data_IF_583164982611
#
_entry.id   IF_583164982611
#
_cell.length_a   1.000
_cell.length_b   1.000
_cell.length_c   1.000
_cell.angle_alpha   90.00
_cell.angle_beta   90.00
_cell.angle_gamma   90.00
#
_symmetry.space_group_name_H-M   'P 1'
#
loop_
_entity.id
_entity.type
_entity.pdbx_description
1 polymer ?
#
# COMPACT_ATOMS: atom_id res chain seq x y z
N UNK A 1 2.41 -0.94 -25.70
CA UNK A 1 1.29 -0.44 -26.25
C UNK A 1 1.19 1.08 -25.84
N UNK A 2 0.62 1.80 -26.33
CA UNK A 2 0.54 3.06 -25.29
C UNK A 2 -1.23 3.56 -25.18
N UNK A 3 -0.80 3.75 -23.35
CA UNK A 3 -1.97 4.18 -22.45
C UNK A 3 -2.28 5.53 -22.81
N UNK A 4 -3.46 5.60 -22.14
CA UNK A 4 -3.91 6.82 -22.03
C UNK A 4 -4.48 7.45 -20.39
N UNK A 5 -4.06 8.12 -19.86
CA UNK A 5 -3.81 7.92 -18.40
C UNK A 5 -5.04 9.05 -18.08
N UNK A 6 -5.42 10.10 -19.21
CA UNK A 6 -6.04 11.28 -19.20
C UNK A 6 -7.58 10.82 -19.40
N UNK A 7 -7.63 9.55 -19.65
CA UNK A 7 -9.16 9.05 -19.98
C UNK A 7 -10.07 9.05 -18.56
N UNK A 8 -11.16 9.95 -18.56
CA UNK A 8 -12.24 9.58 -17.70
C UNK A 8 -13.01 8.18 -18.00
N UNK A 9 -13.02 7.99 -16.95
CA UNK A 9 -13.90 6.25 -16.97
C UNK A 9 -14.80 6.44 -16.00
N UNK A 10 -15.81 6.51 -16.18
CA UNK A 10 -17.52 6.63 -15.26
C UNK A 10 -17.42 5.38 -14.12
N UNK A 11 -16.99 5.46 -12.78
CA UNK A 11 -16.93 4.38 -12.14
C UNK A 11 -18.49 4.47 -10.65
N UNK A 12 -19.01 5.21 -11.06
CA UNK A 12 -20.41 5.36 -10.22
C UNK A 12 -21.22 4.11 -11.02
N UNK A 13 -22.10 3.48 -9.92
CA UNK A 13 -22.73 1.98 -10.59
C UNK A 13 -21.91 0.98 -11.18
N UNK A 14 -20.83 0.95 -10.66
CA UNK A 14 -20.08 0.27 -10.75
C UNK A 14 -19.29 -0.90 -9.71
N UNK A 15 -20.17 -0.82 -8.10
CA UNK A 15 -19.87 -0.81 -7.06
C UNK A 15 -19.18 -0.93 -6.76
N UNK A 16 -18.39 0.42 -6.94
CA UNK A 16 -17.13 0.69 -6.42
C UNK A 16 -17.03 1.40 -5.22
N UNK A 17 -15.78 0.51 -4.04
CA UNK A 17 -15.56 1.27 -2.92
C UNK A 17 -15.56 2.64 -2.78
N UNK A 18 -14.39 2.68 -3.37
CA UNK A 18 -13.94 4.56 -3.40
C UNK A 18 -15.26 5.36 -4.16
N UNK A 19 -16.04 5.16 -4.91
CA UNK A 19 -16.89 6.07 -6.09
C UNK A 19 -18.26 5.65 -5.24
N UNK A 20 -19.12 4.58 -5.10
CA UNK A 20 -20.19 4.44 -4.86
C UNK A 20 -20.73 4.15 -3.55
N UNK A 21 -19.40 4.25 -2.46
CA UNK A 21 -19.65 3.81 -1.16
C UNK A 21 -19.39 5.38 -0.39
N UNK A 22 -18.93 6.33 -1.06
CA UNK A 22 -18.25 7.17 -0.43
C UNK A 22 -18.73 8.13 0.44
N UNK A 23 -20.69 8.26 0.31
CA UNK A 23 -21.73 9.12 0.78
C UNK A 23 -21.25 7.93 2.74
N UNK A 24 -21.79 6.64 2.52
CA UNK A 24 -21.31 6.05 3.63
C UNK A 24 -20.28 6.17 4.81
N UNK A 25 -19.06 6.17 3.80
CA UNK A 25 -17.43 5.78 4.08
C UNK A 25 -17.21 7.21 4.69
N UNK A 26 -17.63 8.66 4.11
CA UNK A 26 -16.76 9.49 4.83
C UNK A 26 -18.28 10.67 4.90
N UNK A 27 -19.43 10.17 5.02
CA UNK A 27 -20.33 11.04 5.45
C UNK A 27 -21.11 12.49 4.47
N UNK A 28 -20.38 11.87 3.02
CA UNK A 28 -21.03 13.07 2.24
C UNK A 28 -20.82 12.51 0.61
N UNK A 29 -22.11 12.04 0.08
CA UNK A 29 -22.17 11.27 -1.32
C UNK A 29 -21.75 12.21 -2.75
N UNK A 30 -21.74 13.75 -2.59
CA UNK A 30 -21.46 14.40 -3.41
C UNK A 30 -20.18 14.60 -3.35
N UNK A 31 -18.96 13.97 -2.38
CA UNK A 31 -17.85 14.38 -2.22
C UNK A 31 -17.00 13.15 -3.17
N UNK A 32 -15.98 14.53 -4.10
CA UNK A 32 -15.22 14.05 -5.19
C UNK A 32 -13.94 12.75 -5.00
N UNK A 33 -13.90 11.48 -5.31
CA UNK A 33 -13.49 10.61 -4.37
C UNK A 33 -11.81 10.59 -4.75
N UNK A 34 -11.06 10.64 -3.67
CA UNK A 34 -9.72 10.91 -3.51
C UNK A 34 -9.12 10.35 -2.16
N UNK A 35 -9.68 9.24 -2.10
CA UNK A 35 -9.27 8.61 -0.70
C UNK A 35 -8.74 7.03 -0.72
N UNK A 36 -9.68 6.17 -1.86
CA UNK A 36 -9.01 4.47 -1.46
C UNK A 36 -8.14 4.24 -2.45
N UNK A 37 -6.94 4.05 -2.07
CA UNK A 37 -5.76 3.38 -2.74
C UNK A 37 -5.91 2.20 -4.08
N UNK A 38 -6.72 3.04 -4.97
CA UNK A 38 -7.10 2.32 -5.99
C UNK A 38 -6.89 3.77 -6.82
N UNK A 39 -6.15 3.41 -8.27
CA UNK A 39 -6.43 4.38 -8.94
C UNK A 39 -7.51 4.49 -10.12
N UNK A 40 -7.81 5.98 -10.95
CA UNK A 40 -9.09 5.40 -11.91
C UNK A 40 -8.43 5.13 -13.08
N UNK A 41 -7.57 4.81 -13.33
CA UNK A 41 -6.40 4.01 -14.85
C UNK A 41 -7.45 3.11 -14.97
N UNK A 42 -7.33 2.74 -16.59
CA UNK A 42 -7.81 1.77 -17.18
C UNK A 42 -6.65 0.56 -16.76
N UNK A 43 -7.23 -0.79 -16.40
CA UNK A 43 -6.44 -2.02 -16.22
C UNK A 43 -5.43 -1.89 -17.69
N UNK A 44 -4.24 -2.21 -17.75
CA UNK A 44 -3.98 -2.67 -18.94
C UNK A 44 -4.66 -3.57 -19.94
N UNK A 45 -4.65 -3.60 -21.34
CA UNK A 45 -5.17 -4.41 -22.17
C UNK A 45 -4.92 -5.89 -21.80
N UNK A 46 -3.64 -6.28 -21.63
CA UNK A 46 -3.55 -7.62 -21.50
C UNK A 46 -4.13 -8.35 -20.22
N UNK A 47 -4.26 -7.76 -19.15
CA UNK A 47 -4.84 -8.10 -17.85
C UNK A 47 -6.38 -8.02 -18.35
N UNK A 48 -7.46 -7.31 -19.06
CA UNK A 48 -8.29 -6.94 -19.19
C UNK A 48 -8.62 -8.16 -20.42
N UNK A 49 -7.97 -8.74 -21.40
CA UNK A 49 -8.11 -9.78 -21.96
C UNK A 49 -8.16 -11.06 -21.37
N UNK A 50 -7.16 -11.54 -20.45
CA UNK A 50 -6.78 -12.39 -19.35
C UNK A 50 -8.06 -12.96 -18.80
N UNK A 51 -8.78 -12.08 -18.66
CA UNK A 51 -10.23 -11.80 -17.59
C UNK A 51 -11.84 -11.97 -18.58
N UNK A 52 -10.97 -11.66 -19.88
CA UNK A 52 -12.26 -11.81 -20.93
C UNK A 52 -12.14 -12.96 -21.51
N UNK A 53 -11.48 -13.83 -21.69
CA UNK A 53 -10.58 -15.22 -21.92
C UNK A 53 -11.41 -16.13 -21.02
N UNK A 54 -10.87 -15.74 -19.82
CA UNK A 54 -11.09 -16.30 -18.82
C UNK A 54 -12.73 -16.65 -18.63
N UNK A 55 -13.55 -15.70 -18.75
CA UNK A 55 -15.40 -15.34 -18.74
C UNK A 55 -15.80 -16.05 -20.01
N UNK A 56 -15.05 -16.51 -21.41
CA UNK A 56 -15.34 -16.99 -22.20
C UNK A 56 -15.60 -18.89 -22.05
N UNK A 57 -14.66 -18.92 -21.24
CA UNK A 57 -15.37 -20.39 -20.32
C UNK A 57 -16.13 -20.71 -19.51
N UNK A 58 -17.54 -21.03 -19.98
CA UNK A 58 -18.75 -21.08 -19.45
C UNK A 58 -19.13 -21.85 -17.90
N UNK A 59 -17.86 -22.32 -17.07
CA UNK A 59 -17.71 -23.39 -16.51
C UNK A 59 -16.35 -22.39 -15.38
N UNK A 60 -17.12 -22.19 -14.08
CA UNK A 60 -16.73 -21.10 -12.94
C UNK A 60 -16.37 -22.12 -12.06
N UNK A 61 -16.08 -23.08 -12.31
CA UNK A 61 -15.23 -24.49 -10.80
C UNK A 61 -14.88 -24.24 -10.11
N UNK A 62 -13.60 -24.78 -9.26
CA UNK A 62 -12.81 -24.54 -8.19
C UNK A 62 -11.13 -24.76 -9.09
N UNK A 63 -10.91 -23.29 -8.91
CA UNK A 63 -9.33 -23.06 -9.03
C UNK A 63 -8.20 -23.43 -8.48
N UNK A 64 -6.87 -24.05 -8.75
CA UNK A 64 -5.94 -24.63 -8.37
C UNK A 64 -4.61 -23.19 -8.37
N UNK A 65 -3.81 -22.88 -7.88
CA UNK A 65 -2.25 -22.36 -8.31
C UNK A 65 -1.52 -23.01 -9.24
N UNK A 66 -1.32 -22.16 -10.19
CA UNK A 66 -0.43 -22.64 -11.43
C UNK A 66 1.00 -22.88 -10.39
N UNK A 67 1.94 -23.16 -12.00
CA UNK A 67 3.50 -23.17 -11.63
C UNK A 67 3.60 -21.85 -12.47
N UNK A 68 2.63 -21.08 -13.56
CA UNK A 68 3.22 -19.89 -14.19
C UNK A 68 2.41 -18.67 -13.01
N UNK A 69 1.69 -18.74 -12.01
CA UNK A 69 1.78 -17.93 -10.94
C UNK A 69 2.70 -17.82 -10.34
N UNK A 70 3.53 -18.65 -9.89
CA UNK A 70 5.16 -18.69 -8.97
C UNK A 70 5.99 -17.82 -10.30
N UNK A 71 6.04 -18.58 -11.19
CA UNK A 71 7.32 -17.79 -12.43
C UNK A 71 7.33 -16.71 -12.69
N UNK A 72 5.54 -16.13 -12.66
CA UNK A 72 5.45 -15.09 -13.11
C UNK A 72 5.75 -13.99 -11.76
N UNK A 73 5.65 -14.07 -10.64
CA UNK A 73 5.84 -13.52 -9.57
C UNK A 73 7.62 -13.47 -9.49
N UNK A 74 8.27 -14.77 -9.51
CA UNK A 74 9.51 -15.05 -9.36
C UNK A 74 9.88 -13.55 -10.32
N UNK A 75 10.03 -14.10 -11.91
CA UNK A 75 10.18 -13.66 -13.19
C UNK A 75 10.50 -11.52 -12.89
N UNK A 76 9.06 -11.56 -12.50
CA UNK A 76 8.93 -9.54 -12.48
C UNK A 76 9.57 -9.12 -10.91
N UNK A 77 9.76 -9.74 -9.87
CA UNK A 77 10.58 -9.43 -8.68
C UNK A 77 12.07 -9.31 -9.04
N UNK A 78 12.22 -10.31 -9.55
CA UNK A 78 13.60 -10.78 -10.19
C UNK A 78 14.26 -9.41 -11.45
N UNK A 79 13.27 -8.73 -12.44
CA UNK A 79 13.09 -8.14 -13.80
C UNK A 79 13.35 -6.91 -12.97
N UNK A 80 12.27 -6.47 -11.90
CA UNK A 80 12.31 -4.83 -11.87
C UNK A 80 12.81 -4.69 -10.32
N UNK A 81 13.22 -5.37 -9.24
CA UNK A 81 13.86 -5.53 -8.41
C UNK A 81 15.30 -5.98 -7.91
N UNK A 82 15.71 -6.79 -8.83
CA UNK A 82 17.09 -7.37 -8.77
C UNK A 82 16.84 -8.77 -7.98
N UNK A 83 15.74 -8.64 -7.39
CA UNK A 83 16.21 -10.35 -6.40
C UNK A 83 15.64 -11.70 -6.64
N UNK A 84 16.71 -12.41 -7.03
CA UNK A 84 16.37 -14.06 -6.73
C UNK A 84 15.46 -14.27 -5.95
N UNK A 85 14.90 -15.09 -6.47
CA UNK A 85 14.10 -16.13 -5.59
C UNK A 85 13.91 -17.04 -6.26
N UNK A 86 13.50 -18.66 -5.24
CA UNK A 86 12.80 -20.30 -6.00
C UNK A 86 11.12 -20.19 -5.66
N UNK A 87 10.91 -20.67 -7.05
CA UNK A 87 9.29 -20.28 -7.59
C UNK A 87 8.17 -21.13 -5.48
N UNK A 88 8.86 -22.49 -5.23
CA UNK A 88 8.92 -22.77 -4.07
C UNK A 88 8.32 -22.16 -2.95
N UNK A 89 9.57 -20.82 -2.48
CA UNK A 89 9.20 -19.59 -1.87
C UNK A 89 7.70 -18.65 -2.06
N UNK A 90 6.99 -19.12 -3.33
CA UNK A 90 5.89 -18.32 -3.67
C UNK A 90 5.25 -18.95 -3.13
N UNK A 91 4.13 -18.79 -2.07
CA UNK A 91 2.51 -19.16 -1.55
C UNK A 91 1.53 -17.43 -2.13
N UNK A 92 0.30 -18.68 -2.46
CA UNK A 92 -1.16 -17.77 -3.00
C UNK A 92 -1.41 -16.90 -1.78
N UNK A 93 -1.81 -15.75 -1.82
CA UNK A 93 -2.65 -15.06 -0.68
C UNK A 93 -4.01 -14.46 -2.19
N UNK A 94 -5.22 -14.45 -0.84
CA UNK A 94 -6.20 -13.50 -1.65
C UNK A 94 -6.52 -11.92 -1.44
N UNK A 95 -4.93 -11.61 -1.03
CA UNK A 95 -4.38 -10.38 -0.44
C UNK A 95 -4.27 -9.86 0.13
N UNK A 96 -3.17 -9.05 0.78
CA UNK A 96 -2.23 -8.89 2.30
C UNK A 96 -2.68 -8.78 3.40
N UNK A 97 -3.91 -7.86 3.82
CA UNK A 97 -4.71 -7.82 4.88
C UNK A 97 -4.79 -9.23 5.36
N UNK A 98 -5.46 -10.15 4.77
CA UNK A 98 -5.55 -11.69 5.49
C UNK A 98 -4.57 -12.38 5.77
N UNK A 99 -3.08 -12.35 5.48
CA UNK A 99 -1.45 -12.40 5.60
C UNK A 99 -0.98 -11.97 6.60
N UNK A 100 -1.70 -10.58 7.05
CA UNK A 100 -0.91 -10.01 8.25
C UNK A 100 -1.84 -10.46 9.46
N UNK A 101 -3.17 -10.86 9.14
CA UNK A 101 -4.18 -11.69 10.76
C UNK A 101 -3.51 -12.90 10.52
N UNK A 102 -3.10 -13.90 9.33
CA UNK A 102 -3.12 -15.22 9.08
C UNK A 102 -1.41 -15.14 10.26
N UNK A 103 -0.78 -14.46 9.51
CA UNK A 103 0.75 -14.50 10.49
C UNK A 103 0.51 -13.47 11.95
N UNK A 104 0.10 -12.96 12.30
CA UNK A 104 -0.17 -12.58 13.72
C UNK A 104 -0.71 -13.50 14.76
N UNK A 105 -1.67 -14.30 14.32
CA UNK A 105 -2.63 -15.72 14.51
C UNK A 105 -1.56 -16.61 14.76
N UNK A 106 -0.46 -16.94 14.20
CA UNK A 106 0.56 -18.20 14.15
C UNK A 106 1.97 -17.68 14.68
N UNK A 107 2.15 -16.92 14.57
CA UNK A 107 3.46 -16.52 15.75
C UNK A 107 3.30 -15.49 16.95
N UNK A 108 1.63 -15.39 16.74
CA UNK A 108 1.68 -14.64 18.68
C UNK A 108 0.41 -15.26 19.35
N UNK A 109 0.73 -14.49 21.05
CA UNK A 109 -0.84 -15.19 21.58
C UNK A 109 -1.37 -13.59 21.76
N UNK A 110 -3.09 -13.96 22.79
CA UNK A 110 -3.01 -12.84 22.79
C UNK A 110 -2.13 -12.06 24.16
N UNK A 111 -2.17 -10.39 23.87
CA UNK A 111 -1.03 -10.17 24.99
C UNK A 111 0.01 -9.88 24.04
N UNK A 112 0.42 -10.60 23.16
CA UNK A 112 1.91 -10.49 22.85
C UNK A 112 1.64 -9.50 21.96
N UNK A 113 2.96 -8.60 21.54
CA UNK A 113 3.31 -7.55 20.61
C UNK A 113 3.68 -7.74 19.57
N UNK A 114 2.87 -6.51 18.71
CA UNK A 114 3.19 -6.87 17.42
C UNK A 114 3.91 -5.07 16.67
N UNK A 115 5.19 -4.92 16.53
CA UNK A 115 5.52 -3.80 15.92
C UNK A 115 5.06 -2.89 14.63
N UNK A 116 4.84 -2.01 14.75
CA UNK A 116 4.72 -1.06 13.74
C UNK A 116 5.46 0.16 13.57
N UNK A 117 5.44 1.19 12.14
CA UNK A 117 5.82 2.19 12.33
C UNK A 117 5.06 3.24 12.11
N UNK A 118 4.64 3.88 12.52
CA UNK A 118 3.33 4.94 12.81
C UNK A 118 3.93 6.59 12.11
N UNK A 119 3.11 7.42 11.36
CA UNK A 119 1.99 6.88 10.85
C UNK A 119 1.66 5.93 9.35
N UNK A 120 1.33 4.97 9.60
CA UNK A 120 1.39 3.55 8.66
C UNK A 120 -0.24 3.29 7.90
N UNK A 121 -0.44 2.46 7.32
CA UNK A 121 -1.31 1.47 6.64
C UNK A 121 -2.35 1.24 7.81
N UNK A 122 -3.31 1.48 8.17
CA UNK A 122 -4.59 1.02 9.46
C UNK A 122 -4.66 -0.29 9.55
N UNK A 123 -4.66 -0.97 8.21
CA UNK A 123 -5.17 -2.51 8.40
C UNK A 123 -4.22 -3.01 8.97
N UNK A 124 -2.68 -2.81 9.16
CA UNK A 124 -2.04 -2.89 10.57
C UNK A 124 -2.23 -3.31 11.70
N UNK A 125 -2.53 -2.19 11.95
CA UNK A 125 -3.16 -1.73 13.80
C UNK A 125 -4.43 -2.96 13.61
N UNK A 126 -5.04 -2.96 13.01
CA UNK A 126 -6.44 -3.78 13.25
C UNK A 126 -6.13 -5.70 13.14
N UNK A 127 -5.19 -5.79 12.54
CA UNK A 127 -4.56 -7.26 12.45
C UNK A 127 -3.79 -7.55 13.35
N UNK A 128 -3.59 -6.14 14.48
CA UNK A 128 -3.11 -6.75 15.39
C UNK A 128 -4.31 -6.34 16.70
N UNK A 129 -5.15 -5.80 16.83
CA UNK A 129 -6.07 -5.35 17.74
C UNK A 129 -7.24 -6.02 17.42
N UNK A 130 -7.74 -6.57 16.39
CA UNK A 130 -8.51 -7.45 16.04
C UNK A 130 -8.40 -9.02 16.55
N UNK A 131 -7.28 -9.07 16.74
CA UNK A 131 -7.00 -10.41 16.89
C UNK A 131 -5.98 -10.72 19.02
N UNK A 132 -6.58 -9.67 19.64
CA UNK A 132 -6.17 -9.34 20.94
C UNK A 132 -4.50 -9.19 21.09
N UNK A 133 -3.85 -8.45 20.00
CA UNK A 133 -2.68 -8.32 20.59
C UNK A 133 -2.25 -6.82 20.82
N UNK A 134 -1.29 -6.71 21.19
CA UNK A 134 -0.90 -5.03 21.39
C UNK A 134 -0.21 -5.04 20.58
N UNK A 135 -0.40 -3.03 19.82
CA UNK A 135 0.34 -2.19 18.94
C UNK A 135 1.59 -1.87 19.83
N UNK A 136 2.97 -2.53 19.52
CA UNK A 136 4.08 -1.90 19.78
C UNK A 136 4.42 -0.92 19.14
N UNK A 137 4.28 0.03 19.21
CA UNK A 137 4.40 1.47 17.88
C UNK A 137 5.63 1.89 18.10
N UNK A 138 6.66 1.75 17.11
CA UNK A 138 8.42 2.82 16.67
C UNK A 138 7.56 3.91 15.91
N UNK A 139 6.97 4.78 16.62
CA UNK A 139 6.61 5.81 15.68
C UNK A 139 7.75 6.64 15.05
N UNK A 140 7.52 6.88 13.70
CA UNK A 140 8.39 7.37 12.75
C UNK A 140 8.84 9.15 13.20
N UNK A 141 10.52 9.34 13.45
CA UNK A 141 10.47 10.83 13.62
C UNK A 141 9.81 11.65 12.49
N UNK A 142 9.05 13.00 12.72
CA UNK A 142 8.77 13.86 11.38
C UNK A 142 9.79 15.01 11.93
N UNK A 143 10.45 15.37 11.09
CA UNK A 143 11.21 17.03 11.14
C UNK A 143 11.68 17.27 9.81
N UNK A 144 11.71 18.08 9.64
CA UNK A 144 12.21 19.03 8.40
C UNK A 144 11.05 18.80 7.23
N UNK A 145 9.92 18.37 7.27
CA UNK A 145 9.69 17.64 6.02
C UNK A 145 10.02 16.07 5.86
N UNK A 146 10.62 15.26 6.97
CA UNK A 146 11.22 14.24 6.38
C UNK A 146 10.42 13.41 7.08
N UNK A 147 10.30 12.10 6.91
CA UNK A 147 10.18 10.94 8.21
C UNK A 147 10.94 10.27 8.39
N UNK A 148 12.05 9.84 9.61
CA UNK A 148 13.27 9.01 9.28
C UNK A 148 12.49 7.52 11.20
N UNK A 149 13.66 6.98 11.22
CA UNK A 149 13.10 5.64 11.97
C UNK A 149 13.89 6.11 13.60
N UNK A 150 13.17 5.76 14.49
CA UNK A 150 13.97 5.64 15.50
C UNK A 150 14.33 4.61 15.98
N UNK A 151 15.07 4.12 15.51
CA UNK A 151 16.39 3.08 16.16
C UNK A 151 16.83 2.43 17.27
N UNK A 152 16.78 3.78 18.11
CA UNK A 152 16.77 3.48 19.99
C UNK A 152 15.77 3.07 20.51
N UNK A 153 14.56 3.26 19.92
CA UNK A 153 13.31 2.69 20.54
C UNK A 153 12.78 1.69 19.84
N UNK A 154 13.29 1.54 18.21
CA UNK A 154 12.88 0.22 17.60
C UNK A 154 13.79 -1.40 18.82
N UNK A 155 15.09 -0.90 18.61
CA UNK A 155 15.83 -1.49 19.65
C UNK A 155 15.25 -2.20 21.00
N UNK A 156 14.91 -1.21 21.90
CA UNK A 156 13.88 -1.19 22.70
C UNK A 156 12.66 -2.13 22.70
N UNK A 157 11.94 -1.47 21.67
CA UNK A 157 10.70 -2.28 21.49
C UNK A 157 10.96 -3.71 21.55
N UNK A 158 12.27 -4.16 20.27
CA UNK A 158 12.18 -5.16 19.89
C UNK A 158 12.69 -6.35 20.82
N UNK A 159 13.51 -5.73 21.75
CA UNK A 159 13.93 -6.46 23.29
C UNK A 159 12.94 -6.53 24.17
N UNK A 160 11.42 -6.56 23.90
CA UNK A 160 10.37 -6.58 24.93
C UNK A 160 10.31 -8.55 24.25
N UNK A 161 10.32 -9.05 25.96
CA UNK A 161 10.21 -10.41 25.69
C UNK A 161 8.77 -11.01 24.65
N UNK A 162 7.39 -10.05 24.65
CA UNK A 162 6.56 -10.34 23.95
C UNK A 162 6.52 -9.67 22.45
N UNK A 163 7.39 -9.21 22.17
CA UNK A 163 7.51 -8.58 20.78
C UNK A 163 7.94 -9.66 19.74
N UNK A 164 6.82 -10.25 19.09
CA UNK A 164 6.98 -11.20 18.17
C UNK A 164 7.42 -11.15 16.76
N UNK A 165 6.61 -10.20 16.10
CA UNK A 165 6.69 -9.48 14.90
C UNK A 165 6.82 -8.41 14.38
N UNK A 166 7.50 -8.25 13.77
CA UNK A 166 7.19 -6.30 13.07
C UNK A 166 6.79 -6.36 11.84
N UNK A 167 5.39 -5.62 11.28
CA UNK A 167 4.75 -5.29 10.37
C UNK A 167 5.88 -4.38 9.44
N UNK A 168 6.33 -3.92 8.23
CA UNK A 168 7.26 -2.78 7.80
C UNK A 168 6.63 -2.56 6.98
N UNK A 169 5.83 -1.01 6.39
CA UNK A 169 5.31 -0.83 5.28
C UNK A 169 7.03 -0.28 4.05
N UNK A 170 7.16 -1.14 3.11
CA UNK A 170 8.35 -0.61 2.03
C UNK A 170 7.71 -0.76 0.48
N UNK A 171 7.79 0.28 -0.24
CA UNK A 171 7.63 1.53 0.25
C UNK A 171 6.54 2.07 1.48
N UNK A 172 6.99 2.66 2.28
CA UNK A 172 6.07 3.85 3.29
C UNK A 172 4.68 4.56 2.86
N UNK A 173 3.51 3.48 2.86
CA UNK A 173 2.62 4.43 3.45
C UNK A 173 1.54 5.03 4.44
N UNK A 174 1.42 6.01 4.72
CA UNK A 174 1.17 7.07 4.28
C UNK A 174 2.31 7.96 3.78
N UNK A 175 3.55 8.09 4.39
CA UNK A 175 4.25 9.06 4.04
C UNK A 175 5.04 8.86 2.98
N UNK A 176 4.99 8.44 2.12
CA UNK A 176 5.67 8.05 0.73
C UNK A 176 7.21 7.85 0.73
N UNK A 177 8.01 7.21 1.88
CA UNK A 177 9.02 6.95 1.73
C UNK A 177 9.81 5.87 1.45
N UNK A 178 11.08 5.84 0.13
CA UNK A 178 11.67 4.50 0.05
C UNK A 178 12.69 4.47 1.23
N UNK A 179 12.71 3.23 1.92
CA UNK A 179 13.46 2.72 2.67
C UNK A 179 14.94 2.89 2.08
N UNK A 180 16.03 3.46 2.42
CA UNK A 180 17.66 3.23 2.18
C UNK A 180 18.05 2.09 2.61
N UNK A 181 19.07 1.20 1.96
CA UNK A 181 19.61 0.27 2.41
C UNK A 181 20.20 -0.36 4.08
N UNK A 182 20.82 1.17 4.21
CA UNK A 182 21.20 1.58 5.59
C UNK A 182 19.67 1.45 6.53
N UNK A 183 18.67 1.79 6.77
CA UNK A 183 17.39 1.66 7.01
C UNK A 183 17.38 0.60 7.06
N UNK A 184 16.68 -0.35 6.03
CA UNK A 184 16.43 -1.89 5.72
C UNK A 184 17.54 -2.67 6.59
N UNK A 185 18.88 -2.71 6.34
CA UNK A 185 19.51 -3.09 7.50
C UNK A 185 19.67 -3.17 9.02
N UNK A 186 19.40 -1.89 9.35
CA UNK A 186 19.03 -1.56 11.06
C UNK A 186 18.01 -2.10 11.20
N UNK A 187 16.93 -2.08 10.64
CA UNK A 187 15.86 -2.72 11.04
C UNK A 187 15.81 -4.28 10.94
N UNK A 188 16.71 -5.17 9.72
CA UNK A 188 16.99 -6.30 9.47
C UNK A 188 17.64 -7.10 10.91
N UNK A 189 18.95 -6.02 11.67
CA UNK A 189 19.93 -6.44 12.21
C UNK A 189 19.39 -6.69 13.79
N UNK A 190 18.57 -5.53 13.99
CA UNK A 190 17.61 -5.46 15.38
C UNK A 190 16.65 -6.41 15.52
N UNK A 191 15.70 -6.58 14.11
CA UNK A 191 14.72 -7.65 14.50
C UNK A 191 15.28 -9.09 14.54
N UNK A 192 16.38 -9.56 13.69
CA UNK A 192 17.43 -10.76 14.62
C UNK A 192 17.58 -10.74 15.52
N UNK A 193 18.07 -10.11 15.94
CA UNK A 193 18.73 -10.09 17.25
C UNK A 193 18.27 -9.94 18.73
N UNK A 194 16.71 -9.89 18.05
CA UNK A 194 15.77 -10.39 19.06
C UNK A 194 14.43 -11.31 18.92
N UNK A 195 14.98 -12.04 17.58
CA UNK A 195 13.95 -12.82 17.09
C UNK A 195 12.82 -12.64 16.86
N UNK A 196 12.52 -11.42 16.03
CA UNK A 196 11.14 -10.61 16.02
C UNK A 196 11.54 -10.76 14.08
N UNK A 197 9.91 -11.88 14.20
CA UNK A 197 10.04 -11.77 12.15
C UNK A 197 9.51 -10.70 11.26
N UNK A 198 9.78 -10.58 10.74
CA UNK A 198 9.53 -9.06 9.83
C UNK A 198 8.76 -9.71 8.60
N UNK A 199 7.44 -8.92 8.91
CA UNK A 199 6.66 -8.88 7.47
C UNK A 199 6.43 -8.06 6.67
N UNK A 200 7.09 -8.11 5.84
CA UNK A 200 7.40 -6.75 4.27
C UNK A 200 6.39 -6.52 3.39
N UNK A 201 5.78 -5.40 3.80
CA UNK A 201 4.68 -5.27 2.61
C UNK A 201 5.23 -4.09 1.63
N UNK A 202 5.72 -4.84 0.50
CA UNK A 202 6.18 -4.90 -0.99
C UNK A 202 5.07 -4.15 -1.68
N UNK A 203 3.68 -4.35 -1.34
CA UNK A 203 2.92 -4.17 -2.27
C UNK A 203 2.96 -2.77 -3.16
N UNK A 204 3.59 -1.94 -2.58
CA UNK A 204 3.86 -0.32 -3.91
C UNK A 204 5.18 -0.31 -4.28
N UNK A 205 6.47 -1.66 -4.68
CA UNK A 205 7.61 -1.75 -4.79
C UNK A 205 7.74 -1.33 -6.40
N UNK A 206 6.58 -1.62 -7.09
CA UNK A 206 6.79 -1.02 -8.22
C UNK A 206 6.66 0.48 -8.73
N UNK A 207 6.12 1.06 -7.59
CA UNK A 207 5.39 2.79 -7.82
C UNK A 207 6.78 3.69 -7.33
N UNK A 208 7.67 3.26 -8.09
CA UNK A 208 8.58 4.38 -7.15
C UNK A 208 8.92 5.42 -8.27
N UNK A 209 8.99 6.69 -7.76
CA UNK A 209 9.25 8.29 -8.41
C UNK A 209 10.58 8.74 -8.11
N UNK A 210 10.74 9.51 -9.34
CA UNK A 210 11.72 10.13 -9.14
C UNK A 210 13.23 9.55 -9.25
N UNK A 211 13.08 8.29 -9.82
CA UNK A 211 14.19 7.62 -9.91
C UNK A 211 14.82 6.75 -8.44
N UNK A 212 14.31 6.91 -7.36
CA UNK A 212 14.28 6.08 -6.46
C UNK A 212 14.03 4.56 -7.04
N UNK A 213 14.62 3.71 -6.21
CA UNK A 213 14.83 2.53 -6.54
C UNK A 213 13.84 1.49 -5.23
N UNK A 214 13.45 0.99 -5.37
CA UNK A 214 12.46 -0.51 -4.19
C UNK A 214 14.04 -1.62 -4.12
N UNK A 215 14.24 -1.33 -3.10
CA UNK A 215 15.04 -2.57 -1.92
C UNK A 215 14.24 -3.95 -1.71
N UNK A 216 14.00 -4.75 -2.03
CA UNK A 216 13.62 -5.73 -1.72
C UNK A 216 14.58 -5.68 0.00
N UNK A 217 13.92 -6.44 1.35
CA UNK A 217 14.43 -6.52 2.32
C UNK A 217 14.97 -7.82 2.39
N UNK A 218 14.58 -9.07 2.01
CA UNK A 218 14.83 -10.44 1.68
C UNK A 218 16.41 -10.56 0.40
N UNK A 219 16.77 -9.33 -0.15
CA UNK A 219 17.84 -9.27 -1.07
C UNK A 219 18.90 -9.03 -0.43
N UNK A 220 18.71 -8.40 0.76
CA UNK A 220 20.32 -7.97 1.54
C UNK A 220 21.01 -8.83 1.75
N UNK A 221 20.68 -9.27 2.73
CA UNK A 221 21.17 -10.75 2.99
C UNK A 221 20.36 -11.94 3.52
N UNK A 222 21.20 -13.12 3.09
CA UNK A 222 20.10 -14.51 3.36
C UNK A 222 19.62 -14.65 4.69
N UNK A 223 20.47 -13.73 5.48
CA UNK A 223 20.08 -14.12 6.66
C UNK A 223 18.76 -13.03 7.09
N UNK A 224 18.55 -12.01 6.69
CA UNK A 224 17.49 -11.15 6.33
C UNK A 224 15.89 -12.20 5.46
N UNK A 225 16.59 -12.63 4.40
CA UNK A 225 15.45 -13.31 4.04
C UNK A 225 15.00 -14.32 4.71
N UNK A 226 15.54 -15.55 5.34
CA UNK A 226 15.28 -16.45 6.45
C UNK A 226 14.30 -15.79 7.43
N UNK A 227 14.25 -14.43 7.97
CA UNK A 227 13.56 -13.63 8.73
C UNK A 227 12.61 -13.10 8.49
N UNK A 228 12.14 -13.40 6.64
CA UNK A 228 11.24 -12.20 6.37
C UNK A 228 9.97 -12.82 5.67
N UNK A 229 8.73 -12.33 5.32
CA UNK A 229 7.67 -12.50 4.77
C UNK A 229 7.33 -11.68 3.58
N UNK A 230 7.65 -11.36 2.48
CA UNK A 230 7.44 -10.54 1.67
C UNK A 230 6.41 -11.16 1.27
N UNK A 231 5.38 -9.44 1.08
CA UNK A 231 4.10 -9.43 0.47
C UNK A 231 4.11 -8.84 -0.91
N UNK A 232 4.10 -9.15 -1.91
CA UNK A 232 4.05 -8.86 -3.63
C UNK A 232 2.67 -8.64 -3.49
N UNK A 233 1.87 -8.03 -4.82
CA UNK A 233 0.82 -8.12 -5.44
C UNK A 233 1.11 -7.19 -6.70
N UNK A 234 0.32 -7.39 -7.69
CA UNK A 234 -0.29 -6.59 -8.76
C UNK A 234 -1.29 -5.75 -8.52
N UNK A 235 -1.63 -5.61 -7.49
CA UNK A 235 -3.25 -5.13 -7.32
C UNK A 235 -3.14 -3.40 -7.59
N UNK A 236 -1.91 -2.92 -6.86
CA UNK A 236 -1.87 -1.42 -6.54
C UNK A 236 -1.40 -0.65 -7.83
N UNK A 237 -0.14 -1.84 -8.67
CA UNK A 237 0.55 -0.74 -9.89
C UNK A 237 -0.55 -1.08 -11.11
N UNK A 238 -1.07 -2.36 -11.11
CA UNK A 238 -2.10 -2.16 -12.02
C UNK A 238 -3.86 -2.54 -12.10
N UNK A 239 -4.13 -1.76 -10.67
CA UNK A 239 -5.41 -1.05 -10.58
C UNK A 239 -6.38 -2.66 -10.49
N UNK A 240 -6.20 -3.80 -9.76
CA UNK A 240 -6.88 -5.00 -10.01
C UNK A 240 -6.79 -5.52 -8.89
N UNK A 241 -6.64 -4.82 -7.39
CA UNK A 241 -7.34 -5.10 -6.49
C UNK A 241 -8.52 -5.88 -5.87
N UNK A 242 -9.27 -5.45 -6.85
CA UNK A 242 -11.05 -6.42 -6.67
C UNK A 242 -10.77 -7.79 -6.97
N UNK A 243 -9.46 -8.21 -7.55
CA UNK A 243 -9.62 -9.75 -8.36
C UNK A 243 -8.79 -10.20 -7.49
N UNK A 244 -8.43 -9.81 -6.13
CA UNK A 244 -7.81 -10.52 -4.63
C UNK A 244 -6.39 -11.52 -4.79
N UNK A 245 -5.59 -11.37 -5.99
CA UNK A 245 -4.32 -12.15 -6.08
C UNK A 245 -3.01 -11.54 -5.90
N UNK A 246 -2.40 -12.11 -4.70
CA UNK A 246 -0.94 -11.82 -4.35
C UNK A 246 0.35 -12.76 -3.94
N UNK A 247 1.50 -12.76 -4.12
CA UNK A 247 1.90 -13.75 -4.29
C UNK A 247 2.94 -13.10 -3.02
N UNK A 248 3.25 -14.25 -1.63
CA UNK A 248 3.69 -14.36 -0.92
C UNK A 248 5.21 -15.22 -0.78
N UNK A 249 6.18 -14.40 -0.81
CA UNK A 249 7.26 -15.33 -0.66
C UNK A 249 7.99 -15.14 0.34
N UNK A 250 8.30 -16.49 1.13
CA UNK A 250 8.90 -16.88 2.38
C UNK A 250 9.73 -17.97 2.41
N UNK A 251 11.05 -17.57 1.81
CA UNK A 251 12.45 -18.83 1.90
C UNK A 251 12.22 -19.36 2.94
N UNK A 252 11.97 -19.56 4.55
CA UNK A 252 12.51 -19.93 5.47
C UNK A 252 11.12 -21.18 5.59
N UNK A 253 11.67 -22.68 5.21
CA UNK A 253 10.69 -23.77 4.78
C UNK A 253 9.50 -23.67 6.36
N UNK A 254 10.22 -23.41 7.86
CA UNK A 254 9.16 -23.39 8.53
C UNK A 254 8.39 -22.65 8.57
N UNK A 255 9.12 -21.15 8.38
CA UNK A 255 7.84 -20.38 8.24
C UNK A 255 6.97 -20.17 7.20
N UNK A 256 7.53 -21.44 6.23
CA UNK A 256 6.37 -21.13 5.64
C UNK A 256 5.18 -22.22 5.25
N UNK A 257 5.37 -23.30 6.20
CA UNK A 257 5.13 -24.46 6.62
C UNK A 257 3.75 -23.87 7.62
N UNK A 258 4.17 -22.97 8.69
CA UNK A 258 3.37 -22.59 9.76
C UNK A 258 2.23 -21.31 8.97
N UNK A 259 3.22 -20.70 8.21
CA UNK A 259 2.35 -19.58 6.92
C UNK A 259 0.76 -20.67 6.43
N UNK A 260 1.15 -21.84 5.54
CA UNK A 260 0.25 -22.52 4.26
C UNK A 260 -0.63 -23.16 5.75
N UNK A 261 -0.03 -23.61 6.84
CA UNK A 261 -0.95 -24.57 7.80
C UNK A 261 -2.19 -23.52 8.34
N UNK A 262 -1.62 -22.26 8.60
CA UNK A 262 -2.79 -21.73 9.59
C UNK A 262 -3.94 -21.21 8.10
N UNK A 263 -3.13 -20.80 7.00
CA UNK A 263 -3.93 -20.48 6.09
C UNK A 263 -5.33 -21.80 5.64
N UNK A 264 -4.84 -22.46 6.30
CA UNK A 264 -5.62 -23.96 6.11
C UNK A 264 -6.35 -24.47 6.90
N UNK A 265 -6.09 -23.68 8.26
CA UNK A 265 -6.93 -23.63 9.59
C UNK A 265 -8.04 -22.93 9.52
N UNK A 266 -7.71 -21.37 8.84
CA UNK A 266 -9.00 -19.96 8.49
C UNK A 266 -9.47 -20.42 7.47
N UNK A 267 -9.36 -21.33 6.51
CA UNK A 267 -9.89 -21.61 5.54
C UNK A 267 -9.99 -20.21 4.40
N UNK A 268 -8.94 -19.49 4.56
CA UNK A 268 -8.38 -18.26 3.75
C UNK A 268 -7.90 -18.28 2.80
N UNK A 269 -7.22 -19.31 2.07
CA UNK A 269 -7.21 -19.40 0.95
C UNK A 269 -8.25 -20.20 0.06
N UNK A 270 -9.20 -18.90 -0.97
CA UNK A 270 -10.29 -19.44 -2.03
C UNK A 270 -10.19 -18.37 -3.20
N UNK A 271 -8.79 -18.91 -3.84
CA UNK A 271 -9.09 -17.89 -4.94
C UNK A 271 -10.21 -17.87 -6.05
N UNK A 272 -10.85 -16.67 -6.99
CA UNK A 272 -11.80 -16.68 -7.59
C UNK A 272 -10.89 -17.23 -9.16
N UNK A 273 -11.72 -17.55 -10.46
CA UNK A 273 -10.94 -18.24 -11.63
C UNK A 273 -10.55 -16.71 -12.27
N UNK A 274 -10.81 -15.55 -11.76
CA UNK A 274 -10.25 -14.46 -12.65
C UNK A 274 -8.62 -14.14 -12.11
N UNK A 275 -8.72 -14.50 -10.65
CA UNK A 275 -7.52 -13.67 -9.89
C UNK A 275 -5.91 -14.34 -10.95
N UNK A 276 -5.32 -15.63 -10.82
CA UNK A 276 -4.40 -16.06 -11.50
C UNK A 276 -4.43 -15.55 -13.00
N UNK A 277 -5.19 -16.05 -13.73
CA UNK A 277 -4.90 -15.46 -15.24
C UNK A 277 -4.49 -13.67 -15.47
N UNK A 278 -5.34 -13.29 -14.45
CA UNK A 278 -4.96 -11.22 -14.34
C UNK A 278 -3.68 -11.05 -13.54
N UNK A 279 -3.18 -11.89 -12.52
CA UNK A 279 -1.95 -11.52 -12.14
C UNK A 279 -0.96 -11.97 -13.45
N UNK A 280 -0.97 -13.20 -13.54
CA UNK A 280 0.02 -13.55 -14.57
C UNK A 280 0.09 -12.96 -16.21
N UNK A 281 -0.92 -12.17 -16.63
CA UNK A 281 -0.68 -11.22 -17.50
C UNK A 281 -0.18 -9.91 -17.20
N UNK A 282 -0.64 -9.35 -16.06
CA UNK A 282 -0.20 -8.45 -14.99
C UNK A 282 1.19 -8.57 -15.18
N UNK A 283 2.21 -9.09 -14.74
CA UNK A 283 3.03 -9.47 -14.45
C UNK A 283 4.49 -9.94 -15.44
N UNK A 284 3.83 -10.84 -16.81
CA UNK A 284 4.39 -11.03 -17.93
C UNK A 284 4.37 -10.18 -19.13
N UNK A 285 3.26 -9.41 -18.85
CA UNK A 285 2.72 -8.61 -20.50
C UNK A 285 2.77 -6.93 -19.97
N UNK A 286 2.90 -6.82 -18.97
CA UNK A 286 2.51 -5.14 -18.73
C UNK A 286 3.78 -4.30 -18.18
N UNK A 287 4.90 -4.57 -18.39
CA UNK A 287 6.17 -4.14 -18.14
C UNK A 287 5.65 -2.66 -18.74
N UNK A 288 5.55 -2.32 -19.77
CA UNK A 288 5.31 -0.84 -20.56
C UNK A 288 4.35 -0.25 -20.09
N UNK A 289 3.05 -0.41 -19.21
CA UNK A 289 2.26 -0.17 -18.58
C UNK A 289 2.87 0.65 -17.38
N UNK A 290 3.95 0.43 -16.66
CA UNK A 290 4.41 0.82 -15.65
C UNK A 290 5.33 1.72 -15.77
N UNK A 291 6.46 1.34 -17.35
CA UNK A 291 6.95 2.88 -17.43
C UNK A 291 6.50 3.76 -18.14
N UNK A 292 4.91 3.88 -18.67
CA UNK A 292 4.55 5.04 -19.09
C UNK A 292 3.37 5.72 -17.52
N UNK A 293 3.40 4.97 -17.04
CA UNK A 293 2.33 5.23 -15.49
C UNK A 293 3.13 6.09 -14.60
N UNK A 294 4.44 5.75 -14.01
CA UNK A 294 5.20 6.22 -13.53
C UNK A 294 5.26 7.50 -13.61
N UNK A 295 6.07 8.00 -14.79
CA UNK A 295 6.17 9.52 -15.19
C UNK A 295 4.77 10.76 -15.66
N UNK A 296 3.69 9.69 -16.07
CA UNK A 296 2.44 10.52 -15.77
C UNK A 296 2.15 10.83 -14.16
N UNK A 297 2.55 10.08 -13.26
CA UNK A 297 2.31 10.22 -11.74
C UNK A 297 3.38 10.87 -11.22
N UNK A 298 4.38 11.23 -11.96
CA UNK A 298 5.26 12.06 -11.23
C UNK A 298 4.93 13.37 -11.79
N UNK A 299 4.38 13.70 -13.30
CA UNK A 299 3.55 14.71 -13.49
C UNK A 299 2.89 15.60 -12.58
N UNK A 300 1.89 14.29 -12.16
CA UNK A 300 0.60 14.63 -10.75
C UNK A 300 1.13 15.07 -9.91
N UNK A 301 2.04 14.55 -9.31
CA UNK A 301 3.17 15.23 -8.46
C UNK A 301 3.32 16.35 -8.47
N UNK A 302 3.92 16.38 -9.54
CA UNK A 302 4.73 18.24 -9.91
C UNK A 302 3.19 18.84 -10.11
N UNK A 303 2.43 18.89 -10.35
CA UNK A 303 1.10 19.39 -10.36
C UNK A 303 0.59 20.14 -9.07
N UNK A 304 0.85 18.79 -8.45
CA UNK A 304 0.54 19.08 -6.83
C UNK A 304 0.91 19.51 -6.55
N UNK A 305 2.47 19.69 -5.77
CA UNK A 305 2.95 20.70 -5.75
C UNK A 305 3.64 22.23 -5.72
N UNK A 306 3.36 22.56 -7.09
CA UNK A 306 3.36 23.81 -7.60
C UNK A 306 2.12 24.62 -7.07
N UNK A 307 0.68 23.83 -7.43
CA UNK A 307 -0.48 24.56 -7.31
C UNK A 307 -0.42 24.85 -5.60
N UNK A 308 -0.04 23.85 -4.71
CA UNK A 308 -0.18 24.28 -3.50
C UNK A 308 0.80 25.32 -2.78
N UNK A 309 2.29 25.33 -3.68
CA UNK A 309 2.97 26.60 -3.17
C UNK A 309 2.20 27.65 -3.68
N UNK A 310 1.90 27.74 -4.84
CA UNK A 310 1.45 28.92 -5.45
C UNK A 310 0.15 29.68 -4.90
N UNK A 311 -1.09 28.52 -4.76
CA UNK A 311 -2.33 28.90 -4.47
C UNK A 311 -2.68 28.56 -2.61
N UNK A 312 -2.34 27.45 -2.38
CA UNK A 312 -2.53 26.78 -0.52
C UNK A 312 -1.36 26.55 -0.02
N UNK A 313 -0.53 27.61 0.38
CA UNK A 313 0.70 27.67 1.16
C UNK A 313 0.53 27.01 2.29
N UNK A 314 -0.27 27.06 3.00
CA UNK A 314 -0.59 26.43 4.35
C UNK A 314 -0.76 24.86 4.24
N UNK A 315 -0.79 24.59 3.04
CA UNK A 315 -0.61 22.82 2.98
C UNK A 315 -0.18 22.41 2.32
N UNK A 316 1.28 21.85 3.10
CA UNK A 316 2.22 21.34 2.10
C UNK A 316 2.68 19.91 2.07
N UNK A 317 2.94 19.22 0.63
CA UNK A 317 3.05 18.30 0.31
C UNK A 317 4.30 17.36 0.92
N UNK A 318 4.61 16.09 1.95
CA UNK A 318 5.89 15.37 1.98
C UNK A 318 6.11 15.07 0.62
N UNK A 319 7.11 15.55 -0.07
CA UNK A 319 8.01 14.58 -1.12
C UNK A 319 7.99 13.45 -1.06
N UNK A 320 7.30 12.96 -2.24
CA UNK A 320 7.31 11.54 -2.08
C UNK A 320 8.48 10.94 -3.17
N UNK A 321 8.65 9.49 -2.49
CA UNK A 321 9.81 8.47 -2.89
C UNK A 321 9.08 7.30 -3.90
N UNK A 322 7.53 7.46 -3.52
CA UNK A 322 7.25 6.45 -3.86
C UNK A 322 5.75 6.85 -3.72
N UNK A 323 4.62 5.31 -4.53
CA UNK A 323 3.38 5.63 -4.56
C UNK A 323 2.44 6.45 -5.22
N UNK A 324 1.37 6.43 -5.12
CA UNK A 324 0.13 7.75 -5.65
C UNK A 324 -0.46 8.47 -4.77
N UNK A 325 -0.52 8.07 -3.38
CA UNK A 325 -0.75 8.42 -2.24
C UNK A 325 0.45 9.60 -1.61
N UNK A 326 -0.47 10.96 -1.94
CA UNK A 326 0.59 12.24 -0.97
C UNK A 326 -0.07 12.66 0.36
N UNK A 327 0.82 12.35 1.15
CA UNK A 327 0.92 12.76 2.08
C UNK A 327 0.69 14.58 2.85
N UNK A 328 -0.23 15.24 2.93
CA UNK A 328 -0.26 16.61 2.85
C UNK A 328 -0.35 17.06 4.50
N UNK A 329 0.93 18.03 5.11
CA UNK A 329 1.12 18.61 6.39
C UNK A 329 -0.10 20.20 6.11
N UNK A 330 -1.23 19.92 6.81
CA UNK A 330 -2.24 20.99 7.17
C UNK A 330 -1.73 21.88 8.31
N UNK A 331 -0.42 21.46 9.16
CA UNK A 331 -1.02 21.95 10.41
C UNK A 331 -0.61 23.79 10.77
N UNK A 332 -0.11 24.48 9.15
CA UNK A 332 -0.41 26.18 9.23
C UNK A 332 -1.65 26.32 9.10
N UNK A 333 -2.76 25.54 8.81
CA UNK A 333 -4.11 26.16 8.64
C UNK A 333 -4.95 26.22 9.70
N UNK A 334 -4.38 25.57 10.57
CA UNK A 334 -4.77 25.68 12.03
C UNK A 334 -6.01 24.37 12.74
N UNK A 335 -6.23 23.44 11.38
CA UNK A 335 -7.00 22.84 11.23
C UNK A 335 -6.35 21.62 11.40
N UNK A 336 -7.09 20.37 12.51
CA UNK A 336 -6.89 19.10 13.02
C UNK A 336 -7.95 18.28 13.02
N UNK A 337 -7.56 16.89 12.94
CA UNK A 337 -8.34 15.64 13.48
C UNK A 337 -9.85 16.25 12.51
N UNK A 338 -11.19 16.20 13.22
CA UNK A 338 -12.25 16.32 12.69
C UNK A 338 -12.97 17.60 12.12
N UNK A 339 -12.06 18.53 12.61
CA UNK A 339 -12.21 20.08 11.59
C UNK A 339 -11.16 20.12 10.41
N UNK A 340 -10.36 19.64 10.37
CA UNK A 340 -9.71 19.42 8.87
C UNK A 340 -10.58 18.32 8.11
N UNK A 341 -11.09 17.30 8.56
CA UNK A 341 -11.53 16.43 8.18
C UNK A 341 -13.32 17.27 7.50
N UNK A 342 -13.90 18.00 8.13
CA UNK A 342 -15.13 18.51 7.80
C UNK A 342 -14.92 19.40 6.47
N UNK A 343 -13.32 20.55 6.64
CA UNK A 343 -13.01 21.01 6.01
C UNK A 343 -12.94 20.85 4.13
N UNK A 344 -12.28 19.17 4.24
CA UNK A 344 -11.80 18.51 3.16
C UNK A 344 -13.33 18.47 2.57
N UNK A 345 -13.76 17.27 3.48
CA UNK A 345 -14.75 16.44 2.96
C UNK A 345 -16.60 17.22 3.01
N UNK A 346 -16.58 17.95 3.89
CA UNK A 346 -18.31 18.89 4.01
C UNK A 346 -18.26 20.32 3.12
N UNK A 347 -16.27 20.70 3.28
CA UNK A 347 -16.77 22.01 3.38
C UNK A 347 -16.53 22.29 1.58
N UNK A 348 -15.15 21.71 1.13
CA UNK A 348 -14.38 21.93 -0.09
C UNK A 348 -14.99 20.25 -0.85
N UNK A 349 -15.70 19.56 -1.11
CA UNK A 349 -16.59 18.33 -1.15
C UNK A 349 -16.03 17.39 -1.73
N UNK A 350 -14.43 17.29 -1.31
CA UNK A 350 -13.36 16.47 -1.73
C UNK A 350 -12.71 15.08 -0.56
N UNK A 351 -13.56 14.20 -0.68
CA UNK A 351 -13.13 13.00 -0.08
C UNK A 351 -11.73 12.29 0.27
N UNK A 352 -11.06 12.98 1.27
CA UNK A 352 -9.31 12.20 1.51
C UNK A 352 -9.65 11.25 2.65
N UNK A 353 -8.46 10.61 2.91
CA UNK A 353 -8.15 9.47 4.04
C UNK A 353 -8.10 10.31 4.86
N UNK A 354 -8.59 10.41 6.35
CA UNK A 354 -8.23 11.12 7.58
C UNK A 354 -6.71 11.12 8.48
N UNK A 355 -5.63 11.83 8.32
CA UNK A 355 -4.20 11.40 8.99
C UNK A 355 -4.25 10.64 10.49
N UNK A 356 -4.95 11.06 10.64
CA UNK A 356 -5.33 10.03 12.59
C UNK A 356 -5.58 9.25 12.50
N UNK A 357 -5.88 8.31 10.96
CA UNK A 357 -6.63 6.66 10.72
C UNK A 357 -5.20 5.77 10.75
N UNK A 358 -4.10 7.02 10.37
CA UNK A 358 -3.04 6.23 10.15
C UNK A 358 -1.81 6.07 11.68
N UNK A 359 -2.15 6.89 12.61
CA UNK A 359 -2.16 6.91 13.51
C UNK A 359 -2.32 8.36 14.41
N UNK A 360 -1.91 8.52 15.54
CA UNK A 360 -2.30 9.57 16.31
C UNK A 360 -1.64 10.94 15.88
N UNK A 361 -0.49 10.93 15.27
CA UNK A 361 0.62 11.82 15.15
C UNK A 361 0.35 12.15 13.46
N UNK A 362 -0.79 11.52 12.87
CA UNK A 362 -1.35 11.88 11.53
C UNK A 362 -2.44 12.81 11.55
N UNK A 363 -3.08 13.70 13.14
CA UNK A 363 -4.04 14.70 12.95
C UNK A 363 -4.11 15.72 12.24
N UNK A 364 -3.01 16.52 11.91
CA UNK A 364 -2.51 17.63 11.31
C UNK A 364 -2.04 17.06 9.65
N UNK A 365 -2.75 15.48 9.04
CA UNK A 365 -2.15 15.65 8.01
C UNK A 365 -3.94 15.02 7.16
N UNK A 366 -3.50 14.37 6.20
CA UNK A 366 -4.51 14.26 5.36
C UNK A 366 -3.96 13.68 4.21
N UNK A 367 -4.23 12.17 3.77
CA UNK A 367 -3.55 11.60 2.25
C UNK A 367 -4.43 11.66 0.97
N UNK A 368 -4.03 12.51 0.11
CA UNK A 368 -4.66 12.80 -0.79
C UNK A 368 -4.02 11.67 -1.75
N UNK A 369 -5.15 10.51 -2.60
CA UNK A 369 -4.78 9.75 -3.84
C UNK A 369 -4.74 10.53 -5.27
N UNK A 370 -3.21 10.76 -5.96
CA UNK A 370 -3.71 11.18 -7.18
C UNK A 370 -3.45 10.56 -7.90
N UNK A 371 -3.40 9.13 -8.04
CA UNK A 371 -3.83 8.31 -9.26
C UNK A 371 -5.21 8.34 -9.78
N UNK A 372 -4.98 9.43 -10.75
CA UNK A 372 -6.30 9.66 -11.46
C UNK A 372 -5.64 10.83 -12.50
N UNK A 373 -6.98 10.76 -13.60
CA UNK A 373 -6.57 11.87 -14.48
C UNK A 373 -6.36 13.52 -14.29
N UNK A 374 -5.40 13.87 -14.85
CA UNK A 374 -5.02 15.10 -14.40
C UNK A 374 -6.23 16.23 -14.12
N UNK A 375 -7.23 16.21 -14.71
CA UNK A 375 -8.72 16.74 -14.67
C UNK A 375 -8.90 16.60 -14.00
N UNK A 376 -9.06 15.25 -13.38
CA UNK A 376 -9.87 15.26 -11.90
C UNK A 376 -9.13 15.37 -10.80
N UNK A 377 -7.78 15.54 -10.66
CA UNK A 377 -6.41 16.67 -9.62
C UNK A 377 -7.28 17.78 -9.63
N UNK A 378 -6.95 18.42 -10.50
CA UNK A 378 -7.58 19.95 -10.69
C UNK A 378 -8.46 20.05 -10.26
N UNK A 379 -9.84 19.43 -10.76
CA UNK A 379 -10.83 19.98 -10.61
C UNK A 379 -11.12 19.42 -8.94
N UNK A 380 -10.65 18.53 -8.18
CA UNK A 380 -10.23 18.31 -6.38
C UNK A 380 -9.53 19.67 -6.36
N UNK A 381 -8.59 19.68 -6.74
CA UNK A 381 -7.64 20.97 -5.70
C UNK A 381 -8.52 22.45 -6.01
N UNK A 382 -8.87 22.45 -7.24
CA UNK A 382 -10.07 23.85 -7.33
C UNK A 382 -10.88 23.46 -6.14
N UNK A 383 -11.60 23.18 -5.93
CA UNK A 383 -12.66 22.92 -5.42
C UNK A 383 -12.28 22.76 -3.45
N UNK A 384 -11.08 22.53 -3.21
CA UNK A 384 -10.32 23.02 -2.05
C UNK A 384 -9.84 23.93 -1.46
N UNK A 385 -9.28 24.65 -2.86
CA UNK A 385 -8.92 26.09 -3.34
C UNK A 385 -10.07 27.15 -3.15
N UNK A 386 -11.26 26.88 -3.40
CA UNK A 386 -12.75 28.06 -2.87
C UNK A 386 -12.54 27.72 -1.49
N UNK A 387 -12.91 26.62 -0.99
CA UNK A 387 -12.93 27.17 0.35
C UNK A 387 -12.19 27.80 1.41
N UNK A 388 -10.69 26.95 0.75
CA UNK A 388 -9.70 27.73 1.46
C UNK A 388 -9.46 29.08 1.84
N UNK A 389 -9.71 29.61 0.56
CA UNK A 389 -9.47 31.60 0.14
C UNK A 389 -11.06 31.61 0.90
N UNK A 390 -11.90 31.13 1.25
CA UNK A 390 -13.17 31.28 1.72
C UNK A 390 -12.77 31.57 3.49
N UNK A 391 -12.02 30.87 3.94
CA UNK A 391 -11.48 30.93 5.34
C UNK A 391 -10.36 31.81 5.67
N UNK A 392 -9.68 32.53 4.55
CA UNK A 392 -8.41 33.60 4.34
C UNK A 392 -7.07 32.54 5.14
N UNK A 393 -6.97 31.39 4.71
CA UNK A 393 -5.82 31.01 4.33
C UNK A 393 -4.80 31.39 4.24
#
# INVERSE_FOLDING_TARGET
MQYNFDEIIERRNTQSSKWDNVGARVGNPDALPMWVADTDFRVPYPVLDAVKARAEHPIFGYPFVTQDFKDATVNWVKKRHGYEMKPEWVVFATGIVPVFNTLVQAYTNPGDEVIIQRPVYHPFGFAIVDNDRVISDNSLIYKDGKYTIDFEDLERRAASPKAKLMILCNPHNPVGRAWTEEELRGISEICLKHNVIVICDEIHSDLMLFGHKHIPVASLDERYAMNTVTCYAPSKTFNIAGLRGSGIVVPNPEIRATLELQFKKNRSIQQNVFAIPAYVAAYEKCEDYVEQLLPYLEGNVKFLDNFLKEKMPKIKMIQPEATYLMWLDCSETGLSGDALAHFFVQEAKVAISRGDGFGPEGADFVRLNIGCPRSTLEKGLNMVLEQYQKRGF
#
